data_IF_363627723336
#
_entry.id   IF_363627723336
#
_cell.length_a   1.000
_cell.length_b   1.000
_cell.length_c   1.000
_cell.angle_alpha   90.00
_cell.angle_beta   90.00
_cell.angle_gamma   90.00
#
_symmetry.space_group_name_H-M   'P 1'
#
loop_
_entity.id
_entity.type
_entity.pdbx_description
1 polymer ?
#
# COMPACT_ATOMS: atom_id res chain seq x y z
N UNK A 1 8.49 -19.52 -9.19
CA UNK A 1 9.23 -18.22 -9.19
C UNK A 1 8.03 -17.27 -8.62
N UNK A 2 7.55 -16.83 -7.73
CA UNK A 2 6.22 -16.24 -7.67
C UNK A 2 6.21 -14.74 -7.65
N UNK A 3 5.88 -14.03 -8.28
CA UNK A 3 5.69 -12.97 -8.63
C UNK A 3 4.47 -11.79 -7.71
N UNK A 4 4.85 -10.83 -6.98
CA UNK A 4 4.23 -10.25 -6.13
C UNK A 4 3.81 -8.95 -6.87
N UNK A 5 2.55 -8.43 -7.29
CA UNK A 5 2.36 -7.34 -7.36
C UNK A 5 0.92 -6.55 -6.67
N UNK A 6 0.95 -5.58 -5.85
CA UNK A 6 1.09 -4.74 -5.72
C UNK A 6 -0.21 -3.31 -6.00
N UNK A 7 -1.63 -3.31 -5.77
CA UNK A 7 -2.16 -1.93 -6.42
C UNK A 7 -3.33 -1.58 -5.32
N UNK A 8 -2.71 -0.27 -3.98
CA UNK A 8 -3.41 -0.16 -3.54
C UNK A 8 -3.22 1.35 -2.98
N UNK A 9 -4.49 1.35 -2.33
CA UNK A 9 -4.73 3.00 -1.32
C UNK A 9 -4.09 3.25 0.00
N UNK A 10 -2.85 3.27 0.54
CA UNK A 10 -2.55 2.89 1.38
C UNK A 10 -1.66 4.55 2.51
N UNK A 11 -1.36 4.48 3.51
CA UNK A 11 -0.97 5.68 4.34
C UNK A 11 0.41 5.14 4.02
N UNK A 12 1.00 6.11 4.62
CA UNK A 12 2.84 6.20 5.02
C UNK A 12 2.98 5.15 5.43
N UNK A 13 2.32 5.06 6.74
CA UNK A 13 2.12 3.97 8.15
C UNK A 13 1.54 2.59 7.92
N UNK A 14 1.28 2.66 6.62
CA UNK A 14 1.23 1.07 5.66
C UNK A 14 -0.60 0.52 5.96
N UNK A 15 -1.12 1.21 6.58
CA UNK A 15 -2.76 1.04 6.94
C UNK A 15 -3.62 1.49 5.48
N UNK A 16 -4.60 0.71 5.48
CA UNK A 16 -5.33 0.54 4.38
C UNK A 16 -6.92 0.33 4.92
N UNK A 17 -7.71 0.98 4.00
CA UNK A 17 -9.32 0.92 4.00
C UNK A 17 -9.65 0.26 2.53
N UNK A 18 -10.82 -0.75 3.21
CA UNK A 18 -12.13 -1.61 2.42
C UNK A 18 -12.87 -0.41 2.54
N UNK A 19 -13.97 -0.92 1.37
CA UNK A 19 -14.65 0.11 0.64
C UNK A 19 -15.41 -0.03 1.44
N UNK A 20 -16.42 1.44 2.45
CA UNK A 20 -17.13 1.65 3.47
C UNK A 20 -16.40 2.38 4.42
N UNK A 21 -15.65 2.05 5.03
CA UNK A 21 -14.66 2.77 6.03
C UNK A 21 -15.44 2.06 7.88
N UNK A 22 -16.47 1.72 7.59
CA UNK A 22 -16.92 1.15 8.74
C UNK A 22 -15.61 0.48 9.56
N UNK A 23 -15.88 0.62 11.03
CA UNK A 23 -15.07 0.61 12.06
C UNK A 23 -13.65 0.90 12.26
N UNK A 24 -13.65 1.81 11.04
CA UNK A 24 -12.46 2.48 11.26
C UNK A 24 -12.48 4.01 12.16
N UNK A 25 -11.70 4.28 12.68
CA UNK A 25 -11.53 5.29 13.46
C UNK A 25 -11.18 6.85 12.79
N UNK A 26 -10.58 6.77 11.39
CA UNK A 26 -10.74 7.61 10.46
C UNK A 26 -11.34 7.10 9.17
N UNK A 27 -12.41 6.87 9.14
CA UNK A 27 -13.08 6.00 7.93
C UNK A 27 -13.18 6.93 7.17
N UNK A 28 -12.99 6.69 5.93
CA UNK A 28 -12.99 8.04 4.42
C UNK A 28 -11.90 8.70 4.20
N UNK A 29 -10.97 8.26 4.93
CA UNK A 29 -9.61 8.96 5.26
C UNK A 29 -8.91 9.54 3.70
N UNK A 30 -9.32 8.59 2.51
CA UNK A 30 -8.85 8.69 1.63
C UNK A 30 -9.60 9.54 0.71
N UNK A 31 -10.85 10.38 1.27
CA UNK A 31 -12.22 11.43 0.21
C UNK A 31 -10.99 12.55 -0.51
N UNK A 32 -10.59 13.43 0.94
CA UNK A 32 -9.70 14.27 0.11
C UNK A 32 -8.70 13.98 -1.17
N UNK A 33 -8.15 12.74 -0.80
CA UNK A 33 -6.86 12.46 -1.93
C UNK A 33 -7.79 11.78 -2.99
N UNK A 34 -9.02 11.99 -3.56
CA UNK A 34 -9.52 11.99 -4.05
C UNK A 34 -9.96 12.30 -5.32
N UNK A 35 -8.42 13.12 -5.92
CA UNK A 35 -8.40 14.24 -6.55
C UNK A 35 -7.62 13.88 -7.75
N UNK A 36 -7.22 14.04 -9.44
CA UNK A 36 -6.27 13.39 -10.35
C UNK A 36 -4.92 13.12 -9.45
N UNK A 37 -4.60 14.46 -8.90
CA UNK A 37 -2.80 14.16 -8.39
C UNK A 37 -3.33 13.08 -7.27
N UNK A 38 -3.67 12.61 -6.88
CA UNK A 38 -4.12 11.91 -5.52
C UNK A 38 -4.59 10.41 -5.92
N UNK A 39 -5.08 10.41 -7.49
CA UNK A 39 -5.46 8.95 -7.67
C UNK A 39 -4.35 8.56 -8.67
N UNK A 40 -3.74 9.44 -9.25
CA UNK A 40 -1.78 9.01 -9.47
C UNK A 40 -0.89 8.79 -8.12
N UNK A 41 -1.36 9.00 -6.74
CA UNK A 41 -0.59 8.23 -5.72
C UNK A 41 -1.10 7.25 -4.91
N UNK A 42 -0.33 6.19 -4.70
CA UNK A 42 -0.48 5.10 -4.64
C UNK A 42 -0.31 4.77 -2.51
N UNK A 43 0.85 5.94 -2.82
CA UNK A 43 0.78 6.10 -0.94
C UNK A 43 0.62 7.19 -0.84
N UNK A 44 -0.17 7.34 0.16
CA UNK A 44 -0.62 8.81 0.58
C UNK A 44 0.07 9.72 1.83
N UNK A 45 0.28 10.89 1.59
CA UNK A 45 1.39 11.38 2.65
C UNK A 45 0.74 11.66 4.13
N UNK A 46 0.03 10.54 4.62
CA UNK A 46 -0.77 10.77 5.82
C UNK A 46 -0.47 9.74 6.69
N UNK A 47 -0.30 9.88 7.81
CA UNK A 47 0.29 8.97 8.75
C UNK A 47 -1.48 8.65 9.82
N UNK A 48 -2.15 7.46 9.93
CA UNK A 48 -3.43 6.95 10.29
C UNK A 48 -3.44 6.63 12.01
N UNK A 49 -2.04 6.43 12.14
CA UNK A 49 -1.78 5.66 13.73
C UNK A 49 -2.41 4.07 14.11
N UNK A 50 -3.88 3.89 13.71
CA UNK A 50 -4.78 3.01 13.91
C UNK A 50 -5.40 2.71 12.26
N UNK A 51 -5.88 1.00 12.76
CA UNK A 51 -6.34 0.81 11.13
C UNK A 51 -6.23 -0.46 10.82
N UNK A 52 -6.63 -1.30 10.04
CA UNK A 52 -6.08 -2.45 9.48
C UNK A 52 -5.10 -2.08 8.62
N UNK A 53 -3.64 -3.06 8.87
CA UNK A 53 -2.48 -2.77 7.95
C UNK A 53 -2.62 -4.00 6.99
N UNK A 54 -1.64 -3.33 6.16
CA UNK A 54 -1.51 -4.12 4.84
C UNK A 54 -0.74 -5.58 5.79
N UNK A 55 -0.17 -5.57 6.49
CA UNK A 55 0.58 -6.61 7.32
C UNK A 55 0.46 -6.35 8.77
N UNK A 56 0.29 -7.44 9.27
CA UNK A 56 0.11 -7.81 11.10
C UNK A 56 1.35 -7.71 11.25
N UNK A 57 1.56 -7.30 12.44
CA UNK A 57 2.31 -6.91 13.31
C UNK A 57 2.82 -8.51 13.65
N UNK A 58 2.72 -9.92 13.30
CA UNK A 58 3.52 -11.14 13.35
C UNK A 58 3.69 -11.68 11.96
N UNK A 59 3.54 -10.56 11.17
CA UNK A 59 4.12 -10.68 9.61
C UNK A 59 5.76 -10.60 9.92
N UNK A 60 6.16 -12.03 9.68
CA UNK A 60 7.68 -12.36 9.13
C UNK A 60 8.39 -11.85 8.75
N UNK A 61 9.61 -11.20 9.11
CA UNK A 61 9.79 -10.66 7.75
C UNK A 61 10.70 -11.15 6.72
N UNK A 62 10.73 -10.29 5.71
CA UNK A 62 10.69 -10.80 4.35
C UNK A 62 11.76 -10.09 3.70
N UNK A 63 12.64 -10.45 2.64
CA UNK A 63 13.53 -10.18 1.45
C UNK A 63 12.65 -9.72 0.43
N UNK A 64 12.60 -8.88 -0.41
CA UNK A 64 12.03 -8.24 -1.44
C UNK A 64 13.09 -7.59 -2.69
N UNK A 65 13.58 -8.12 -3.71
CA UNK A 65 13.78 -7.38 -4.66
C UNK A 65 12.79 -6.77 -5.86
N UNK A 66 13.32 -5.38 -5.65
CA UNK A 66 12.23 -4.62 -6.65
C UNK A 66 12.69 -5.22 -7.86
N UNK A 67 11.99 -5.38 -8.92
CA UNK A 67 11.38 -5.96 -10.37
C UNK A 67 11.34 -4.54 -11.41
N UNK A 68 10.61 -3.91 -11.09
CA UNK A 68 10.07 -2.56 -11.41
C UNK A 68 9.16 -2.00 -11.38
N UNK A 69 8.91 -0.90 -12.16
CA UNK A 69 7.12 0.15 -11.83
C UNK A 69 6.65 0.26 -12.95
N UNK A 70 5.83 -0.10 -12.95
CA UNK A 70 4.75 0.34 -14.58
C UNK A 70 3.62 1.15 -13.97
N UNK A 71 3.99 2.43 -14.46
CA UNK A 71 2.90 3.84 -14.76
C UNK A 71 1.20 2.94 -15.10
N UNK A 72 0.48 3.21 -14.89
CA UNK A 72 -0.89 3.19 -15.68
C UNK A 72 -0.86 5.06 -16.25
N UNK A 73 -2.24 4.92 -16.99
CA UNK A 73 -2.20 6.13 -17.99
C UNK A 73 -3.54 7.06 -17.34
N UNK A 74 -3.70 6.73 -15.98
CA UNK A 74 -4.14 7.52 -14.58
C UNK A 74 -3.01 7.46 -13.29
N UNK A 75 -1.95 7.75 -14.24
CA UNK A 75 -0.79 7.80 -12.95
C UNK A 75 -0.21 6.72 -11.57
N UNK A 76 -0.81 5.54 -11.78
CA UNK A 76 -1.09 5.07 -10.85
C UNK A 76 0.11 3.78 -11.04
N UNK A 77 0.81 4.12 -9.90
CA UNK A 77 2.64 3.41 -9.60
C UNK A 77 2.26 1.76 -9.51
N UNK A 78 2.28 0.67 -10.27
CA UNK A 78 2.24 -0.55 -10.05
C UNK A 78 3.61 -0.88 -9.32
N UNK A 79 4.37 -1.62 -8.82
CA UNK A 79 5.86 -2.00 -8.25
C UNK A 79 5.60 -3.89 -8.77
N UNK A 80 6.43 -3.89 -8.93
CA UNK A 80 6.51 -5.38 -8.95
C UNK A 80 7.79 -6.04 -8.10
N UNK A 81 7.50 -6.67 -7.28
CA UNK A 81 9.03 -6.83 -6.17
C UNK A 81 8.71 -8.86 -6.43
N UNK A 82 9.83 -9.29 -6.60
CA UNK A 82 10.32 -10.38 -6.07
C UNK A 82 10.36 -10.58 -4.77
N UNK A 83 10.17 -12.20 -4.85
CA UNK A 83 9.97 -12.38 -3.06
C UNK A 83 11.75 -13.01 -3.11
N UNK A 84 12.48 -12.91 -2.30
CA UNK A 84 13.55 -13.77 -2.21
C UNK A 84 13.54 -14.81 -1.09
N UNK A 85 13.16 -14.69 0.18
CA UNK A 85 12.95 -15.33 1.52
C UNK A 85 12.91 -14.36 2.49
N UNK A 86 13.43 -15.18 3.68
CA UNK A 86 13.67 -14.27 5.05
C UNK A 86 14.57 -13.05 5.01
N UNK A 87 14.42 -12.05 5.87
CA UNK A 87 15.41 -10.88 5.70
C UNK A 87 16.35 -11.30 6.68
N UNK A 88 17.73 -11.45 5.90
CA UNK A 88 19.24 -11.63 5.93
C UNK A 88 19.43 -10.31 6.79
N UNK A 89 20.18 -10.00 8.05
CA UNK A 89 20.27 -9.58 8.89
C UNK A 89 22.05 -9.17 8.98
#
# INVERSE_FOLDING_TARGET
MRKIRIMEHISIDGIIQQENGEGFTHGGWTTPYRTPAGLEAVVYPVLLGRGKRFFSDSANPRELAFLNTKVTSTGVLINTYQHLGPLHS
#
